data_IF_531218053441
#
_entry.id   IF_531218053441
#
_cell.length_a   1.000
_cell.length_b   1.000
_cell.length_c   1.000
_cell.angle_alpha   90.00
_cell.angle_beta   90.00
_cell.angle_gamma   90.00
#
_symmetry.space_group_name_H-M   'P 1'
#
loop_
_entity.id
_entity.type
_entity.pdbx_description
1 polymer ?
#
# COMPACT_ATOMS: atom_id res chain seq x y z
N UNK A 1 -13.58 25.28 30.78
CA UNK A 1 -13.62 26.38 30.20
C UNK A 1 -11.63 26.82 29.82
N UNK A 2 -11.68 27.35 30.75
CA UNK A 2 -10.12 27.44 30.92
C UNK A 2 -8.89 26.99 30.24
N UNK A 3 -9.07 25.98 31.28
CA UNK A 3 -7.91 24.65 30.56
C UNK A 3 -8.15 24.30 29.13
N UNK A 4 -9.04 24.43 28.31
CA UNK A 4 -9.13 24.02 27.26
C UNK A 4 -8.76 25.69 26.62
N UNK A 5 -9.24 26.12 26.81
CA UNK A 5 -8.83 27.88 25.80
C UNK A 5 -7.30 28.29 26.27
N UNK A 6 -6.71 27.72 27.41
CA UNK A 6 -5.08 27.06 27.60
C UNK A 6 -4.68 26.75 26.25
N UNK A 7 -5.33 25.41 26.30
CA UNK A 7 -4.98 24.73 25.12
C UNK A 7 -4.75 24.88 23.32
N UNK A 8 -5.84 25.33 23.48
CA UNK A 8 -5.47 26.16 21.96
C UNK A 8 -5.08 27.26 22.20
N UNK A 9 -4.65 28.14 22.79
CA UNK A 9 -3.43 29.34 22.88
C UNK A 9 -2.06 28.59 22.52
N UNK A 10 -1.54 27.58 23.24
CA UNK A 10 -0.41 27.16 23.50
C UNK A 10 -0.27 26.25 22.31
N UNK A 11 -1.15 25.52 21.83
CA UNK A 11 -0.75 24.69 20.45
C UNK A 11 -0.50 25.64 19.03
N UNK A 12 -1.39 27.09 18.89
CA UNK A 12 -0.30 27.93 18.18
C UNK A 12 0.98 28.10 18.08
N UNK A 13 2.08 27.77 19.03
CA UNK A 13 2.72 28.50 19.38
C UNK A 13 4.64 27.84 18.96
N UNK A 14 4.18 26.06 18.84
CA UNK A 14 4.36 25.18 18.41
C UNK A 14 6.00 24.87 18.72
N UNK A 15 6.23 25.27 20.12
CA UNK A 15 7.47 24.52 20.98
C UNK A 15 7.66 23.82 22.50
N UNK A 16 8.51 23.56 22.30
CA UNK A 16 8.16 22.53 23.69
C UNK A 16 7.66 23.19 25.21
N UNK A 17 7.71 24.28 25.31
CA UNK A 17 6.59 24.85 26.77
C UNK A 17 5.36 24.66 26.78
N UNK A 18 5.16 25.03 25.78
CA UNK A 18 2.98 25.05 24.71
C UNK A 18 3.10 23.18 25.20
N UNK A 19 3.80 22.31 24.24
CA UNK A 19 3.88 20.96 24.78
C UNK A 19 3.79 20.82 26.50
N UNK A 20 4.79 21.31 27.15
CA UNK A 20 4.83 20.78 28.58
C UNK A 20 3.51 21.25 28.85
N UNK A 21 3.16 22.41 28.92
CA UNK A 21 1.52 23.07 29.21
C UNK A 21 0.65 22.00 28.60
N UNK A 22 0.35 21.28 27.79
CA UNK A 22 -0.77 20.63 27.56
C UNK A 22 -0.74 19.32 27.95
N UNK A 23 0.63 18.47 28.19
CA UNK A 23 0.70 17.48 28.98
C UNK A 23 0.60 17.72 30.64
N UNK A 24 0.51 19.01 30.93
CA UNK A 24 -0.12 19.32 32.90
C UNK A 24 -1.13 19.25 32.61
N UNK A 25 -1.72 19.94 31.72
CA UNK A 25 -3.42 20.48 31.24
C UNK A 25 -4.14 18.68 31.85
N UNK A 26 -3.61 17.61 30.36
CA UNK A 26 -3.85 16.81 30.51
C UNK A 26 -3.68 15.47 32.09
N UNK A 27 -2.47 15.43 32.80
CA UNK A 27 -2.80 14.90 34.05
C UNK A 27 -3.00 15.52 34.97
N UNK A 28 -3.66 16.89 35.02
CA UNK A 28 -4.64 17.91 36.46
C UNK A 28 -5.89 17.39 35.80
N UNK A 29 -6.50 16.83 34.89
CA UNK A 29 -7.88 16.15 34.84
C UNK A 29 -7.27 14.87 33.71
N UNK A 30 -7.22 13.46 34.18
CA UNK A 30 -6.53 12.78 33.34
C UNK A 30 -7.97 12.66 32.60
N UNK A 31 -7.95 12.38 31.04
CA UNK A 31 -8.35 12.04 30.37
C UNK A 31 -10.17 12.75 29.83
N UNK A 32 -10.04 13.89 30.57
CA UNK A 32 -11.18 15.02 30.69
C UNK A 32 -11.66 15.10 28.92
N UNK A 33 -12.78 14.90 28.85
CA UNK A 33 -13.45 14.99 27.53
C UNK A 33 -13.04 16.16 26.64
N UNK A 34 -13.50 17.23 27.47
CA UNK A 34 -13.10 18.74 26.73
C UNK A 34 -11.61 19.40 26.80
N UNK A 35 -11.11 18.85 27.43
CA UNK A 35 -9.23 18.82 27.76
C UNK A 35 -8.49 17.79 25.88
N UNK A 36 -9.21 16.70 26.00
CA UNK A 36 -8.60 15.68 24.96
C UNK A 36 -9.14 16.60 23.11
N UNK A 37 -10.31 16.68 23.48
CA UNK A 37 -10.93 17.40 22.37
C UNK A 37 -10.50 18.36 21.90
N UNK A 38 -10.07 19.13 22.95
CA UNK A 38 -9.38 20.92 22.82
C UNK A 38 -7.79 20.45 22.18
N UNK A 39 -7.10 19.40 22.79
CA UNK A 39 -6.12 19.16 21.97
C UNK A 39 -5.88 18.40 20.59
N UNK A 40 -7.57 17.59 20.36
CA UNK A 40 -7.37 17.27 19.23
C UNK A 40 -7.40 18.51 18.28
N UNK A 41 -8.07 19.08 18.68
CA UNK A 41 -8.81 20.11 17.48
C UNK A 41 -6.89 21.02 17.14
N UNK A 42 -6.63 21.41 18.24
CA UNK A 42 -5.55 22.49 18.29
C UNK A 42 -4.06 21.44 17.33
N UNK A 43 -4.05 20.60 17.92
CA UNK A 43 -2.60 19.93 17.15
C UNK A 43 -2.81 19.44 15.97
N UNK A 44 -1.59 19.56 15.29
CA UNK A 44 -1.19 18.79 13.77
C UNK A 44 -1.36 17.17 14.25
N UNK A 45 -1.63 16.56 13.31
CA UNK A 45 -1.34 15.45 12.86
C UNK A 45 0.00 14.48 13.65
N UNK A 46 1.64 15.32 13.04
CA UNK A 46 2.46 14.61 13.60
C UNK A 46 2.26 14.66 15.31
N UNK A 47 1.75 15.96 15.36
CA UNK A 47 2.29 16.23 17.07
C UNK A 47 1.28 15.48 18.37
N UNK A 48 0.03 14.81 17.16
CA UNK A 48 -0.61 13.80 18.58
C UNK A 48 0.64 12.87 18.35
N UNK A 49 1.42 12.33 18.04
CA UNK A 49 2.10 10.79 18.33
C UNK A 49 2.99 11.45 19.42
N UNK A 50 3.33 12.70 19.43
CA UNK A 50 4.21 12.97 20.74
C UNK A 50 3.65 13.31 21.87
N UNK A 51 2.56 13.49 21.54
CA UNK A 51 1.62 14.11 22.92
C UNK A 51 1.32 12.14 23.25
N UNK A 52 0.97 11.39 22.48
CA UNK A 52 0.65 10.33 23.02
C UNK A 52 1.70 9.60 23.51
N UNK A 53 3.14 9.81 23.33
CA UNK A 53 4.18 8.87 23.72
C UNK A 53 4.07 9.97 25.13
N UNK A 54 4.03 11.23 25.16
CA UNK A 54 3.64 12.10 26.39
C UNK A 54 2.76 11.67 27.61
N UNK A 55 2.02 11.11 27.19
CA UNK A 55 0.58 10.80 27.88
C UNK A 55 0.92 9.70 28.33
N UNK A 56 1.45 8.60 27.68
CA UNK A 56 1.50 7.04 28.18
C UNK A 56 2.60 6.90 29.00
N UNK A 57 4.14 7.89 28.58
CA UNK A 57 4.99 7.88 29.51
C UNK A 57 4.81 8.22 30.84
N UNK A 58 3.70 9.35 31.10
CA UNK A 58 3.32 10.29 32.09
C UNK A 58 3.17 9.24 33.48
N UNK A 59 3.53 9.79 34.52
CA UNK A 59 3.39 8.91 35.88
C UNK A 59 2.19 8.58 36.57
N UNK A 60 0.99 9.58 36.02
CA UNK A 60 -0.20 9.48 36.12
C UNK A 60 -1.12 8.90 35.11
N UNK A 61 -0.38 8.16 34.22
CA UNK A 61 -1.18 6.96 33.31
C UNK A 61 -0.50 5.99 33.67
N UNK A 62 0.47 5.76 34.19
CA UNK A 62 1.61 4.49 34.72
C UNK A 62 1.20 3.84 36.23
N UNK A 63 1.26 5.00 36.98
CA UNK A 63 1.28 4.20 38.50
C UNK A 63 0.34 3.88 39.05
N UNK A 64 -1.08 4.68 38.95
CA UNK A 64 -2.53 4.09 39.31
C UNK A 64 -3.78 3.39 37.94
N UNK A 65 -4.00 2.87 38.24
CA UNK A 65 -4.99 2.52 38.01
C UNK A 65 -6.38 3.65 37.23
N UNK A 66 -6.70 3.63 36.08
CA UNK A 66 -7.98 5.16 35.82
C UNK A 66 -9.13 4.23 35.81
N UNK A 67 -10.25 5.13 36.20
CA UNK A 67 -11.39 5.09 36.39
C UNK A 67 -11.54 4.52 34.92
N UNK A 68 -12.79 3.21 34.81
CA UNK A 68 -13.11 2.68 33.89
C UNK A 68 -13.46 3.57 32.58
N UNK A 69 -14.01 4.45 33.22
CA UNK A 69 -14.54 6.41 32.11
C UNK A 69 -13.41 6.79 31.46
N UNK A 70 -12.30 7.01 32.38
CA UNK A 70 -11.04 6.95 31.76
C UNK A 70 -10.17 6.42 31.10
N UNK A 71 -10.18 5.10 31.06
CA UNK A 71 -9.37 4.52 30.44
C UNK A 71 -9.95 4.30 29.05
N UNK A 72 -11.50 4.23 29.32
CA UNK A 72 -12.38 4.15 28.13
C UNK A 72 -12.20 5.47 27.19
N UNK A 73 -11.64 6.33 27.67
CA UNK A 73 -11.55 7.58 26.98
C UNK A 73 -9.99 7.68 26.49
N UNK A 74 -9.00 6.77 27.26
CA UNK A 74 -7.69 6.55 26.79
C UNK A 74 -7.47 5.85 25.46
N UNK A 75 -8.27 4.87 25.82
CA UNK A 75 -8.44 3.84 24.85
C UNK A 75 -9.12 4.31 22.98
N UNK A 76 -10.16 5.30 23.06
CA UNK A 76 -10.58 5.91 22.38
C UNK A 76 -9.40 7.12 21.49
N UNK A 77 -8.84 7.27 22.60
CA UNK A 77 -7.82 8.69 22.18
C UNK A 77 -6.75 8.25 21.28
N UNK A 78 -6.25 7.11 21.61
CA UNK A 78 -5.04 5.80 21.60
C UNK A 78 -5.79 5.97 19.57
N UNK A 79 -7.08 5.19 19.79
CA UNK A 79 -7.67 4.73 18.41
C UNK A 79 -7.44 6.14 17.40
N UNK A 80 -7.88 6.96 17.80
CA UNK A 80 -8.44 8.70 16.87
C UNK A 80 -6.37 8.88 16.78
N UNK A 81 -5.22 9.19 17.64
CA UNK A 81 -4.30 9.07 17.15
C UNK A 81 -3.74 8.37 16.43
N UNK A 82 -3.54 7.08 16.70
CA UNK A 82 -3.10 6.02 15.79
C UNK A 82 -4.32 5.94 13.85
N UNK A 83 -5.37 5.93 14.26
CA UNK A 83 -5.77 6.37 13.02
C UNK A 83 -5.51 7.45 12.01
N UNK A 84 -5.65 8.37 12.28
CA UNK A 84 -5.29 10.05 12.17
C UNK A 84 -3.56 9.75 11.87
N UNK A 85 -2.67 9.43 12.33
CA UNK A 85 -1.68 8.45 11.81
C UNK A 85 -1.73 8.02 10.53
N UNK A 86 -2.39 6.96 10.66
CA UNK A 86 -2.10 5.88 9.63
C UNK A 86 -2.84 6.09 8.48
N UNK A 87 -3.85 7.09 8.52
CA UNK A 87 -4.71 7.93 7.50
C UNK A 87 -4.48 8.65 6.54
N UNK A 88 -3.40 9.83 7.12
CA UNK A 88 -2.54 10.85 6.98
C UNK A 88 -1.41 11.35 7.75
N UNK A 89 -0.78 10.80 8.15
CA UNK A 89 0.44 11.27 8.94
C UNK A 89 1.31 10.73 7.68
N UNK A 90 3.03 11.42 8.03
CA UNK A 90 3.96 11.66 7.20
C UNK A 90 4.53 10.32 7.39
N UNK A 91 6.10 9.56 7.44
CA UNK A 91 6.56 9.13 7.39
C UNK A 91 7.40 9.44 8.46
N UNK A 92 7.70 10.21 8.92
CA UNK A 92 8.61 10.78 10.41
C UNK A 92 7.37 10.52 11.62
N UNK A 93 5.89 10.91 11.53
CA UNK A 93 5.13 10.50 12.55
C UNK A 93 4.57 9.24 12.50
N UNK A 94 4.61 8.42 11.50
CA UNK A 94 4.48 6.43 11.40
C UNK A 94 6.19 6.60 12.24
N UNK A 95 7.06 6.82 11.56
CA UNK A 95 7.99 6.38 12.71
C UNK A 95 8.52 6.29 14.00
N UNK A 96 7.83 7.60 14.39
CA UNK A 96 7.72 7.93 15.96
C UNK A 96 6.69 7.19 16.62
N UNK A 97 5.06 6.77 15.43
CA UNK A 97 4.34 5.59 16.73
C UNK A 97 4.98 4.49 16.38
N UNK A 98 5.83 3.94 15.30
CA UNK A 98 6.20 2.34 15.40
C UNK A 98 7.63 2.56 16.55
N UNK A 99 7.87 3.40 17.02
CA UNK A 99 8.84 3.80 18.26
C UNK A 99 8.13 3.55 19.49
N UNK A 100 6.84 4.27 19.45
CA UNK A 100 6.24 4.22 20.75
C UNK A 100 5.71 3.19 21.26
N UNK A 101 5.43 2.40 20.22
CA UNK A 101 4.53 0.99 20.09
C UNK A 101 6.12 0.03 20.64
N UNK A 102 7.17 0.23 20.29
CA UNK A 102 8.07 -0.15 20.44
C UNK A 102 8.48 -0.51 21.82
N UNK A 103 8.45 0.83 22.85
CA UNK A 103 8.84 0.29 23.73
C UNK A 103 7.13 0.56 25.37
N UNK A 104 5.99 0.02 24.23
CA UNK A 104 4.75 -0.09 25.62
C UNK A 104 5.30 -1.48 25.82
N UNK A 105 4.41 -1.96 27.02
CA UNK A 105 4.31 -3.71 27.19
C UNK A 105 3.82 -4.40 25.83
N UNK A 106 3.78 -5.78 26.41
CA UNK A 106 3.00 -6.69 25.19
C UNK A 106 2.08 -6.13 24.58
N UNK A 107 0.72 -6.30 25.71
CA UNK A 107 -0.73 -5.81 25.33
C UNK A 107 -0.72 -4.92 25.23
N UNK A 108 -0.35 -3.52 25.35
CA UNK A 108 -0.67 -2.63 24.94
C UNK A 108 0.15 -2.38 23.55
N UNK A 109 1.64 -2.84 22.61
CA UNK A 109 1.88 -3.23 21.69
C UNK A 109 1.23 -4.18 20.66
N UNK A 110 0.52 -4.92 21.46
CA UNK A 110 -0.35 -5.39 20.39
C UNK A 110 -1.70 -5.13 20.21
N UNK A 111 -2.24 -4.48 20.67
CA UNK A 111 -3.68 -3.55 20.63
C UNK A 111 -3.42 -2.44 19.70
N UNK A 112 -2.25 -1.67 20.06
CA UNK A 112 -1.98 -0.42 18.74
C UNK A 112 -1.55 -1.30 17.51
N UNK A 113 -0.60 -1.83 17.45
CA UNK A 113 -0.65 -2.79 15.99
C UNK A 113 -2.02 -3.21 15.50
N UNK A 114 -3.12 -3.66 16.62
CA UNK A 114 -4.43 -4.36 15.54
C UNK A 114 -5.47 -3.21 15.34
N UNK A 115 -5.21 -1.89 16.08
CA UNK A 115 -5.94 -0.52 15.12
C UNK A 115 -5.14 -0.26 14.43
N UNK A 116 -3.84 -0.44 14.03
CA UNK A 116 -3.34 0.41 12.74
C UNK A 116 -4.12 -0.95 11.63
N UNK A 117 -3.52 -2.57 11.79
CA UNK A 117 -4.07 -3.25 11.12
C UNK A 117 -5.66 -3.10 10.78
N UNK A 118 -6.15 -2.46 11.67
CA UNK A 118 -8.13 -2.69 11.62
C UNK A 118 -8.77 -1.32 10.87
N UNK A 119 -7.72 -0.11 10.72
CA UNK A 119 -7.56 1.14 10.37
C UNK A 119 -7.48 0.61 8.83
N UNK A 120 -6.43 -0.03 8.09
CA UNK A 120 -6.36 -0.64 6.72
C UNK A 120 -6.94 -1.88 6.20
N UNK A 121 -7.61 -2.86 7.24
CA UNK A 121 -8.23 -3.66 6.37
C UNK A 121 -9.85 -3.12 6.87
N UNK A 122 -10.01 -2.52 7.29
CA UNK A 122 -11.14 -2.13 8.05
C UNK A 122 -12.65 -2.32 6.14
N UNK A 123 -13.50 -3.42 6.27
CA UNK A 123 -14.30 -3.34 5.54
C UNK A 123 -15.55 -2.48 5.17
N UNK A 124 -15.38 -1.63 6.10
CA UNK A 124 -16.73 -0.49 5.83
C UNK A 124 -16.37 1.13 5.10
N UNK A 125 -15.20 1.52 4.81
CA UNK A 125 -14.77 2.57 3.91
C UNK A 125 -14.23 1.52 3.02
N UNK A 126 -15.12 2.33 1.63
CA UNK A 126 -14.93 1.79 -0.06
C UNK A 126 -14.21 2.95 -0.51
N UNK A 127 -13.31 3.16 -1.06
CA UNK A 127 -12.00 1.76 -0.52
C UNK A 127 -11.01 2.59 0.60
N UNK A 128 -10.17 1.05 1.34
CA UNK A 128 -9.40 1.22 2.31
C UNK A 128 -8.05 1.88 1.90
N UNK A 129 -7.66 2.99 1.47
CA UNK A 129 -6.25 3.57 1.39
C UNK A 129 -5.45 3.73 1.89
N UNK A 130 -4.74 2.34 3.04
CA UNK A 130 -4.07 2.83 3.51
C UNK A 130 -2.47 3.52 2.52
N UNK A 131 -2.40 4.75 2.88
CA UNK A 131 -1.23 5.59 1.58
C UNK A 131 0.39 4.50 2.23
N UNK A 132 0.56 4.02 0.80
CA UNK A 132 2.29 3.52 1.16
C UNK A 132 3.21 4.75 1.86
N UNK A 133 3.93 4.13 2.98
CA UNK A 133 4.66 5.09 4.07
C UNK A 133 6.09 5.03 3.18
N UNK A 134 6.85 5.83 2.61
CA UNK A 134 7.85 5.78 2.16
C UNK A 134 8.70 6.61 3.46
N UNK A 135 9.41 5.37 3.77
CA UNK A 135 10.98 5.50 4.82
C UNK A 135 12.05 6.16 3.86
N UNK A 136 12.95 6.75 4.58
CA UNK A 136 14.42 6.99 3.87
C UNK A 136 15.47 5.89 4.54
N UNK A 137 15.00 5.31 5.48
CA UNK A 137 15.46 3.43 5.81
C UNK A 137 14.73 2.76 6.75
N UNK A 138 14.71 1.51 7.02
CA UNK A 138 14.25 0.83 8.18
C UNK A 138 14.19 1.54 9.18
N UNK A 139 12.68 2.04 9.84
CA UNK A 139 13.01 2.23 11.08
C UNK A 139 13.12 1.87 12.29
N UNK A 140 13.67 2.20 13.11
CA UNK A 140 14.13 1.88 14.13
C UNK A 140 13.45 1.40 15.48
N UNK A 141 11.70 1.63 15.22
CA UNK A 141 10.89 0.80 15.78
C UNK A 141 10.33 -0.04 15.12
N UNK A 142 10.41 -0.54 13.74
CA UNK A 142 9.84 -1.46 13.10
C UNK A 142 11.44 -2.40 13.90
N UNK A 143 12.39 -2.13 13.77
CA UNK A 143 13.91 -3.25 13.96
C UNK A 143 13.33 -3.48 15.30
N UNK A 144 13.08 -2.80 16.32
CA UNK A 144 12.41 -3.05 17.61
C UNK A 144 11.48 -4.42 17.99
N UNK A 145 10.67 -3.76 17.24
CA UNK A 145 9.42 -4.98 17.15
C UNK A 145 9.64 -5.95 16.30
N UNK A 146 10.52 -6.07 15.39
CA UNK A 146 10.72 -7.14 14.74
C UNK A 146 11.79 -8.45 15.57
N UNK A 147 12.53 -7.60 16.47
CA UNK A 147 13.09 -8.85 17.81
C UNK A 147 12.35 -9.07 18.82
N UNK A 148 10.65 -8.88 19.08
CA UNK A 148 10.27 -9.25 20.23
C UNK A 148 9.57 -10.31 20.00
N UNK A 149 9.64 -11.40 21.30
CA UNK A 149 9.77 -12.54 20.77
C UNK A 149 8.30 -13.00 20.82
N UNK A 150 7.33 -12.13 20.97
CA UNK A 150 5.84 -12.50 21.30
C UNK A 150 4.89 -12.99 19.94
N UNK A 151 4.18 -14.05 19.43
CA UNK A 151 3.70 -14.07 18.55
C UNK A 151 2.91 -13.31 17.64
N UNK A 152 1.91 -12.41 18.66
CA UNK A 152 1.00 -11.39 18.54
C UNK A 152 1.60 -10.27 17.74
N UNK A 153 2.93 -9.36 17.96
CA UNK A 153 3.36 -8.83 17.46
C UNK A 153 3.64 -9.65 15.87
N UNK A 154 4.64 -9.91 15.65
CA UNK A 154 4.68 -10.91 14.67
C UNK A 154 3.76 -10.88 13.70
N UNK A 155 2.60 -11.39 14.54
CA UNK A 155 1.41 -11.30 13.01
C UNK A 155 0.99 -10.60 13.23
N UNK A 156 0.68 -9.28 14.14
CA UNK A 156 0.64 -8.26 13.45
C UNK A 156 1.07 -6.89 12.26
N UNK A 157 2.41 -7.17 12.96
CA UNK A 157 3.96 -7.03 11.88
C UNK A 157 3.61 -7.23 10.85
N UNK A 158 3.43 -8.66 10.35
CA UNK A 158 3.12 -9.32 8.97
C UNK A 158 1.99 -8.86 8.16
N UNK A 159 1.09 -8.44 9.52
CA UNK A 159 -0.44 -8.11 8.47
C UNK A 159 -0.56 -6.40 7.90
N UNK A 160 0.52 -5.60 8.73
CA UNK A 160 0.74 -4.33 8.48
C UNK A 160 1.74 -3.91 6.98
N UNK A 161 3.00 -5.08 6.85
CA UNK A 161 4.29 -5.28 6.29
C UNK A 161 3.80 -4.54 4.78
N UNK A 162 2.69 -4.70 4.34
CA UNK A 162 2.60 -3.99 2.95
C UNK A 162 2.46 -2.40 2.82
N UNK A 163 2.03 -1.57 3.95
CA UNK A 163 2.41 -0.56 4.58
C UNK A 163 3.22 0.34 3.89
N UNK A 164 4.99 -0.52 4.23
CA UNK A 164 6.20 -0.10 4.37
C UNK A 164 6.80 0.32 2.91
N UNK A 165 7.51 1.23 2.60
CA UNK A 165 8.95 1.18 1.60
C UNK A 165 10.37 1.54 2.10
N UNK A 166 11.50 1.47 2.18
CA UNK A 166 12.65 2.06 1.95
C UNK A 166 13.81 1.65 1.13
N UNK A 167 15.04 2.64 0.58
CA UNK A 167 15.60 1.89 -0.28
C UNK A 167 16.12 0.62 0.72
N UNK A 168 16.65 -0.39 -0.25
CA UNK A 168 16.78 -1.76 -0.17
C UNK A 168 16.03 -2.47 0.51
N UNK A 169 15.10 -2.29 0.59
CA UNK A 169 13.54 -2.94 0.41
C UNK A 169 13.46 -3.85 -0.71
N UNK A 170 13.29 -5.05 -0.75
CA UNK A 170 13.02 -5.84 -1.91
C UNK A 170 12.03 -5.71 -2.52
N UNK A 171 11.14 -4.30 -2.32
CA UNK A 171 9.99 -4.34 -2.80
C UNK A 171 9.98 -2.81 -3.13
N UNK A 172 11.12 -1.83 -2.54
CA UNK A 172 11.36 -0.30 -2.49
C UNK A 172 10.56 0.09 -3.93
N UNK A 173 10.59 1.27 -4.23
CA UNK A 173 10.09 1.94 -5.38
C UNK A 173 9.05 1.55 -6.34
N UNK A 174 8.31 0.11 -5.80
CA UNK A 174 6.75 -0.17 -6.50
C UNK A 174 6.00 0.70 -5.66
N UNK A 175 5.01 1.95 -6.44
CA UNK A 175 4.19 1.86 -5.52
C UNK A 175 3.04 0.85 -5.38
N UNK A 176 3.20 -0.18 -4.42
CA UNK A 176 2.10 -0.71 -4.39
C UNK A 176 0.56 -0.44 -4.74
N UNK A 177 0.00 -0.96 -6.16
CA UNK A 177 -1.19 -0.87 -6.50
C UNK A 177 -1.46 -2.09 -5.90
N UNK A 178 -2.06 -2.35 -4.96
CA UNK A 178 -2.61 -3.33 -4.02
C UNK A 178 -1.74 -4.67 -3.98
N UNK A 179 -1.59 -5.47 -2.94
CA UNK A 179 -1.83 -6.27 -2.62
C UNK A 179 -2.88 -7.23 -3.62
N UNK A 180 -2.75 -7.67 -4.86
CA UNK A 180 -3.90 -8.45 -5.25
C UNK A 180 -4.28 -9.78 -4.38
N UNK A 181 -5.28 -9.54 -3.85
CA UNK A 181 -5.93 -10.51 -2.98
C UNK A 181 -5.63 -12.33 -3.27
N UNK A 182 -5.37 -13.00 -2.74
CA UNK A 182 -5.34 -14.34 -3.32
C UNK A 182 -6.47 -14.36 -4.37
N UNK A 183 -5.37 -15.51 -5.04
CA UNK A 183 -6.77 -15.59 -6.42
C UNK A 183 -7.84 -17.20 -5.64
N UNK A 184 -8.83 -16.42 -6.47
CA UNK A 184 -9.97 -17.35 -6.00
C UNK A 184 -9.88 -18.40 -7.09
N UNK A 185 -11.07 -19.26 -6.67
CA UNK A 185 -10.65 -20.75 -7.37
C UNK A 185 -11.10 -20.74 -8.90
N UNK A 186 -11.90 -20.41 -9.23
CA UNK A 186 -11.87 -19.50 -10.94
C UNK A 186 -10.78 -18.84 -11.01
N UNK A 187 -10.06 -18.06 -10.77
CA UNK A 187 -8.57 -16.95 -11.15
C UNK A 187 -8.04 -17.99 -11.35
N UNK A 188 -7.57 -19.11 -10.27
CA UNK A 188 -6.51 -20.06 -9.90
C UNK A 188 -6.50 -20.72 -11.70
N UNK A 189 -7.67 -21.21 -11.83
CA UNK A 189 -7.66 -21.60 -12.96
C UNK A 189 -7.38 -21.19 -14.39
N UNK A 190 -7.82 -19.62 -14.46
CA UNK A 190 -7.38 -19.03 -15.76
C UNK A 190 -5.79 -18.85 -15.38
N UNK A 191 -5.37 -18.61 -14.09
CA UNK A 191 -3.84 -18.95 -14.17
C UNK A 191 -2.97 -19.45 -14.17
N UNK A 192 -3.56 -21.02 -14.03
CA UNK A 192 -2.92 -22.25 -14.51
C UNK A 192 -2.98 -22.60 -16.04
N UNK A 193 -4.02 -22.48 -16.77
CA UNK A 193 -4.17 -21.98 -17.99
C UNK A 193 -3.77 -20.66 -18.85
N UNK A 194 -3.40 -19.88 -18.09
CA UNK A 194 -2.14 -19.16 -18.90
C UNK A 194 -1.00 -19.06 -18.88
N UNK A 195 -0.59 -20.20 -17.83
CA UNK A 195 0.66 -20.57 -17.53
C UNK A 195 0.99 -21.74 -18.85
N UNK A 196 0.41 -21.96 -18.97
CA UNK A 196 0.20 -23.21 -20.70
C UNK A 196 0.42 -22.15 -21.67
N UNK A 197 -0.37 -21.36 -21.80
CA UNK A 197 -0.31 -20.31 -23.08
C UNK A 197 0.70 -19.91 -23.19
N UNK A 198 1.46 -19.50 -21.64
CA UNK A 198 2.86 -18.77 -22.07
C UNK A 198 3.92 -19.49 -22.19
N UNK A 199 3.85 -20.34 -21.84
CA UNK A 199 4.61 -21.47 -21.86
C UNK A 199 4.73 -22.09 -23.66
N UNK A 200 3.61 -22.43 -24.08
CA UNK A 200 3.73 -22.67 -25.45
C UNK A 200 4.13 -21.65 -26.81
N UNK A 201 3.86 -20.59 -26.08
CA UNK A 201 3.78 -19.38 -27.51
C UNK A 201 4.38 -18.37 -27.04
N UNK A 202 4.11 -17.91 -25.90
CA UNK A 202 5.06 -16.08 -25.21
C UNK A 202 6.53 -16.63 -25.01
N UNK A 203 7.00 -17.48 -24.83
CA UNK A 203 8.64 -17.42 -24.32
C UNK A 203 9.23 -17.68 -25.56
N UNK A 204 8.58 -17.62 -26.75
CA UNK A 204 9.80 -17.45 -27.71
C UNK A 204 10.31 -16.08 -28.38
N UNK A 205 9.49 -14.96 -27.36
CA UNK A 205 10.03 -13.41 -27.30
C UNK A 205 10.36 -12.95 -26.21
N UNK A 206 9.65 -13.65 -24.92
CA UNK A 206 9.57 -13.07 -23.74
C UNK A 206 10.46 -13.74 -23.04
N UNK A 207 11.05 -14.88 -23.18
CA UNK A 207 11.83 -16.03 -22.52
C UNK A 207 11.08 -16.78 -21.46
N UNK A 208 11.37 -17.91 -21.41
CA UNK A 208 10.97 -18.48 -19.65
C UNK A 208 10.36 -17.27 -18.72
N UNK A 209 11.74 -16.79 -18.37
CA UNK A 209 11.30 -15.91 -16.85
C UNK A 209 10.64 -14.55 -16.94
N UNK A 210 10.15 -14.28 -18.34
CA UNK A 210 9.58 -13.00 -18.80
C UNK A 210 10.18 -11.82 -19.09
N UNK A 211 11.90 -12.16 -18.86
CA UNK A 211 12.45 -11.13 -19.19
C UNK A 211 12.95 -10.97 -20.50
N UNK A 212 12.86 -11.06 -21.35
CA UNK A 212 12.53 -11.09 -22.64
C UNK A 212 14.17 -12.09 -23.34
N UNK A 213 14.34 -12.12 -24.83
CA UNK A 213 15.44 -13.51 -25.35
C UNK A 213 15.99 -11.76 -26.16
N UNK A 214 17.51 -11.62 -26.14
CA UNK A 214 18.44 -11.05 -26.82
C UNK A 214 17.83 -11.62 -28.27
N UNK A 215 18.13 -10.05 -29.18
CA UNK A 215 18.07 -10.32 -30.45
C UNK A 215 19.04 -10.82 -31.07
N UNK A 216 18.84 -11.15 -32.34
CA UNK A 216 19.93 -12.32 -33.22
C UNK A 216 21.24 -11.35 -33.08
N UNK A 217 20.78 -10.36 -33.20
CA UNK A 217 22.51 -9.69 -33.44
C UNK A 217 23.25 -9.45 -31.98
N UNK A 218 22.30 -10.25 -30.90
CA UNK A 218 22.71 -9.27 -29.16
C UNK A 218 22.81 -8.37 -28.54
N UNK A 219 21.92 -6.91 -29.54
CA UNK A 219 22.09 -5.53 -29.32
C UNK A 219 20.90 -5.24 -28.52
N UNK A 220 19.83 -6.26 -28.70
CA UNK A 220 18.74 -5.84 -28.21
C UNK A 220 17.62 -6.96 -27.54
N UNK A 221 16.70 -6.32 -27.19
CA UNK A 221 15.65 -7.32 -26.61
C UNK A 221 14.47 -7.94 -28.23
N UNK A 222 14.01 -9.02 -28.38
CA UNK A 222 13.12 -9.30 -29.25
C UNK A 222 11.62 -8.54 -28.76
N UNK A 223 11.51 -8.62 -27.47
CA UNK A 223 10.11 -8.07 -26.81
C UNK A 223 10.77 -7.60 -25.08
N UNK A 224 9.92 -6.73 -24.67
CA UNK A 224 10.42 -5.67 -23.32
C UNK A 224 9.73 -7.16 -22.11
N UNK A 225 10.76 -6.93 -20.83
CA UNK A 225 10.51 -7.77 -19.91
C UNK A 225 9.16 -7.42 -19.52
N UNK A 226 8.49 -8.53 -19.17
CA UNK A 226 7.13 -8.45 -18.09
C UNK A 226 6.96 -8.44 -16.90
N UNK A 227 8.18 -8.78 -16.06
CA UNK A 227 8.13 -8.60 -14.71
C UNK A 227 8.27 -6.65 -14.14
N UNK A 228 7.62 -6.61 -13.26
CA UNK A 228 7.53 -5.24 -12.76
C UNK A 228 6.99 -4.17 -13.98
N UNK A 229 6.40 -4.54 -15.43
CA UNK A 229 6.02 -4.01 -16.44
C UNK A 229 5.00 -3.09 -16.20
N UNK A 230 4.97 -1.62 -15.96
CA UNK A 230 4.45 -0.90 -15.55
C UNK A 230 2.55 -1.09 -16.51
N UNK A 231 2.70 -1.18 -17.74
CA UNK A 231 1.76 -1.59 -18.28
C UNK A 231 0.62 -2.74 -18.09
N UNK A 232 1.62 -3.99 -17.23
CA UNK A 232 0.55 -5.04 -16.77
C UNK A 232 0.10 -4.53 -15.10
N UNK A 233 0.84 -3.65 -14.75
CA UNK A 233 0.91 -3.55 -12.91
C UNK A 233 -0.45 -2.42 -12.79
N UNK A 234 -0.49 -1.44 -13.55
CA UNK A 234 -1.27 -0.32 -13.16
C UNK A 234 -2.51 -0.74 -14.03
N UNK A 235 -2.51 0.12 -14.94
CA UNK A 235 -4.27 -0.61 -16.04
C UNK A 235 -4.38 -1.51 -16.82
N UNK A 236 -5.27 -2.21 -16.02
CA UNK A 236 -5.74 -3.49 -16.64
C UNK A 236 -6.45 -3.44 -18.35
N UNK A 237 -7.03 -2.47 -18.57
CA UNK A 237 -7.56 -2.43 -20.04
C UNK A 237 -6.04 -1.97 -21.20
N UNK A 238 -5.17 -1.52 -21.21
CA UNK A 238 -3.57 -1.69 -21.61
C UNK A 238 -3.17 -2.69 -21.69
N UNK A 239 -3.02 -3.57 -21.04
CA UNK A 239 -2.52 -5.09 -21.58
C UNK A 239 -3.70 -5.55 -21.90
N UNK A 240 -4.90 -5.50 -22.09
CA UNK A 240 -6.02 -6.19 -23.45
C UNK A 240 -6.34 -5.63 -24.33
N UNK A 241 -5.89 -4.33 -24.21
CA UNK A 241 -5.67 -3.63 -25.87
C UNK A 241 -4.27 -4.24 -26.31
N UNK A 242 -3.38 -4.57 -25.91
CA UNK A 242 -2.07 -5.15 -26.43
C UNK A 242 -2.09 -6.28 -26.46
N UNK A 243 -3.36 -7.02 -25.62
CA UNK A 243 -3.21 -8.55 -26.78
C UNK A 243 -4.47 -8.83 -27.81
N UNK A 244 -5.28 -7.95 -28.05
CA UNK A 244 -6.23 -7.86 -28.56
C UNK A 244 -5.78 -7.68 -30.24
N UNK A 245 -4.74 -6.47 -29.97
CA UNK A 245 -4.57 -5.41 -31.53
C UNK A 245 -3.20 -5.50 -31.56
N UNK A 246 -2.12 -5.59 -30.63
CA UNK A 246 -0.84 -5.97 -30.68
C UNK A 246 -0.15 -4.39 -30.39
N UNK A 247 1.29 -4.64 -30.15
CA UNK A 247 2.10 -3.57 -29.89
C UNK A 247 3.05 -2.99 -30.62
N UNK A 248 3.27 -2.21 -31.28
CA UNK A 248 4.93 -1.44 -31.75
C UNK A 248 5.26 -0.11 -31.38
N UNK A 249 6.52 0.01 -32.12
CA UNK A 249 7.06 1.00 -31.54
C UNK A 249 7.99 1.27 -30.30
N UNK A 250 8.73 2.25 -30.10
CA UNK A 250 9.51 2.94 -28.96
C UNK A 250 8.59 2.43 -27.17
N UNK A 251 9.37 2.07 -26.62
CA UNK A 251 8.67 1.24 -25.25
C UNK A 251 9.77 2.52 -24.10
N UNK A 252 9.23 3.01 -23.55
CA UNK A 252 10.23 4.00 -22.52
C UNK A 252 11.73 4.37 -22.60
N UNK A 253 11.61 4.60 -23.77
CA UNK A 253 13.67 4.49 -24.64
C UNK A 253 14.08 4.41 -25.01
N UNK A 254 13.32 2.75 -25.75
CA UNK A 254 13.96 1.64 -25.62
C UNK A 254 13.28 0.81 -27.01
N UNK A 255 13.76 0.82 -28.07
CA UNK A 255 13.45 -0.42 -29.23
C UNK A 255 13.79 -1.90 -28.68
N UNK A 256 12.74 -2.40 -29.27
CA UNK A 256 12.38 -3.63 -29.56
C UNK A 256 11.90 -4.28 -30.61
N UNK A 257 13.24 -4.96 -31.47
CA UNK A 257 12.99 -5.37 -32.55
C UNK A 257 11.87 -6.30 -32.98
N UNK A 258 11.07 -7.18 -32.47
CA UNK A 258 9.58 -7.28 -32.57
C UNK A 258 8.61 -6.55 -32.28
N UNK A 259 7.58 -6.95 -33.31
CA UNK A 259 6.29 -6.16 -32.87
C UNK A 259 5.39 -7.52 -32.03
N UNK A 260 4.88 -7.32 -31.06
CA UNK A 260 3.98 -7.96 -30.55
C UNK A 260 2.36 -7.91 -31.25
N UNK A 261 2.44 -9.28 -32.12
CA UNK A 261 1.53 -10.01 -32.56
C UNK A 261 0.01 -9.73 -32.09
N UNK A 262 -1.12 -9.18 -32.96
CA UNK A 262 -2.83 -9.03 -32.39
C UNK A 262 -2.79 -10.56 -32.16
N UNK A 263 -3.34 -10.52 -30.92
CA UNK A 263 -4.04 -12.67 -31.03
C UNK A 263 -5.53 -12.51 -30.65
N UNK A 264 -6.20 -11.20 -30.44
CA UNK A 264 -7.60 -10.84 -30.35
C UNK A 264 -8.85 -11.71 -31.74
N UNK A 265 -7.96 -12.12 -32.81
CA UNK A 265 -8.79 -12.14 -33.76
C UNK A 265 -9.05 -14.31 -33.79
N UNK A 266 -7.97 -14.46 -33.40
CA UNK A 266 -7.32 -15.77 -32.81
C UNK A 266 -7.87 -16.87 -32.01
N UNK A 267 -8.36 -15.92 -30.68
CA UNK A 267 -8.28 -16.69 -29.40
C UNK A 267 -9.34 -15.65 -28.82
N UNK A 268 -10.27 -16.45 -27.95
CA UNK A 268 -11.36 -15.87 -27.16
C UNK A 268 -11.16 -15.38 -25.84
N UNK A 269 -12.11 -14.85 -25.54
CA UNK A 269 -11.67 -13.81 -23.73
C UNK A 269 -11.04 -14.54 -22.62
N UNK A 270 -11.57 -15.83 -22.74
CA UNK A 270 -10.98 -16.80 -21.52
C UNK A 270 -9.64 -17.22 -22.02
N UNK A 271 -9.21 -17.39 -23.44
CA UNK A 271 -7.80 -17.92 -23.79
C UNK A 271 -7.14 -16.30 -23.25
N UNK A 272 -7.34 -14.92 -23.38
CA UNK A 272 -6.74 -13.72 -23.35
C UNK A 272 -6.91 -13.50 -21.77
N UNK A 273 -7.72 -13.94 -21.16
CA UNK A 273 -7.87 -13.29 -19.99
C UNK A 273 -6.67 -14.35 -19.14
N UNK A 274 -7.04 -15.69 -19.45
CA UNK A 274 -5.90 -16.45 -18.41
C UNK A 274 -4.52 -16.04 -18.81
N UNK A 275 -3.91 -16.02 -19.94
CA UNK A 275 -2.36 -15.52 -20.33
C UNK A 275 -2.24 -14.02 -19.50
N UNK A 276 -3.32 -12.65 -19.73
CA UNK A 276 -3.04 -12.11 -18.81
C UNK A 276 -3.16 -12.16 -17.51
N UNK A 277 -3.83 -12.66 -17.21
CA UNK A 277 -3.98 -13.79 -15.50
C UNK A 277 -2.62 -13.75 -15.03
N UNK A 278 -2.15 -14.53 -15.60
CA UNK A 278 -0.75 -16.15 -15.17
C UNK A 278 0.35 -14.45 -15.25
N UNK A 279 0.76 -13.88 -16.47
CA UNK A 279 1.87 -12.81 -16.45
C UNK A 279 1.73 -11.70 -15.40
N UNK A 280 0.13 -11.34 -15.28
CA UNK A 280 -0.51 -10.18 -14.25
C UNK A 280 0.45 -10.72 -12.48
N UNK A 281 0.61 -12.05 -12.05
CA UNK A 281 0.76 -12.70 -10.70
C UNK A 281 1.66 -13.38 -10.95
N UNK A 282 2.70 -13.57 -11.81
CA UNK A 282 4.10 -14.13 -12.03
C UNK A 282 5.44 -13.50 -11.82
N UNK A 283 6.25 -13.51 -11.36
CA UNK A 283 7.49 -12.76 -11.27
C UNK A 283 7.77 -11.90 -10.34
N UNK A 284 6.85 -11.83 -9.40
CA UNK A 284 6.67 -11.05 -8.65
C UNK A 284 5.96 -9.42 -8.96
N UNK A 285 4.90 -10.07 -10.07
CA UNK A 285 3.82 -9.38 -10.64
C UNK A 285 2.49 -8.80 -9.75
N UNK A 286 2.02 -8.03 -9.15
CA UNK A 286 0.60 -7.62 -8.16
C UNK A 286 -0.31 -7.35 -8.99
N UNK A 287 -0.77 -7.21 -10.31
CA UNK A 287 -1.88 -6.65 -11.16
C UNK A 287 -3.12 -7.41 -10.63
N UNK A 288 -4.05 -6.73 -10.84
CA UNK A 288 -5.64 -7.51 -10.43
C UNK A 288 -5.71 -8.60 -12.46
N UNK A 289 -6.63 -9.87 -11.37
CA UNK A 289 -6.82 -10.91 -12.67
C UNK A 289 -7.60 -10.42 -13.38
N UNK A 290 -7.28 -10.99 -14.86
CA UNK A 290 -8.30 -10.04 -15.92
C UNK A 290 -9.11 -11.27 -15.67
N UNK A 291 -10.73 -11.31 -16.00
CA UNK A 291 -12.05 -11.99 -16.51
C UNK A 291 -11.98 -11.93 -18.06
N UNK A 292 -12.67 -12.85 -18.68
CA UNK A 292 -12.94 -13.41 -20.03
C UNK A 292 -14.17 -11.40 -20.07
N UNK A 293 -15.07 -11.22 -19.13
CA UNK A 293 -15.93 -10.15 -18.95
C UNK A 293 -15.13 -9.14 -19.03
N UNK A 294 -13.81 -8.43 -18.92
CA UNK A 294 -13.11 -7.67 -19.02
C UNK A 294 -12.50 -7.87 -20.35
N UNK A 295 -12.30 -8.58 -21.19
CA UNK A 295 -12.00 -8.72 -21.93
C UNK A 295 -12.89 -8.46 -23.51
N UNK A 296 -14.08 -9.31 -22.88
CA UNK A 296 -14.95 -9.04 -23.99
C UNK A 296 -15.39 -7.56 -24.05
N UNK A 297 -15.91 -6.59 -22.43
CA UNK A 297 -15.73 -5.27 -22.72
C UNK A 297 -14.82 -4.26 -23.60
N UNK A 298 -13.41 -4.24 -23.13
CA UNK A 298 -12.57 -4.13 -24.49
C UNK A 298 -12.66 -4.37 -25.45
N UNK A 299 -13.13 -5.42 -25.70
CA UNK A 299 -13.19 -6.48 -27.19
C UNK A 299 -14.05 -5.15 -28.21
N UNK A 300 -15.32 -4.83 -27.71
CA UNK A 300 -16.39 -4.26 -28.13
C UNK A 300 -16.47 -3.02 -28.15
N UNK A 301 -15.67 -2.10 -27.45
CA UNK A 301 -14.74 -0.87 -27.42
C UNK A 301 -13.92 -0.52 -28.24
N UNK A 302 -13.09 -1.76 -28.45
CA UNK A 302 -12.47 -1.20 -29.86
C UNK A 302 -12.53 -2.49 -31.20
N UNK A 303 -13.79 -2.45 -31.08
CA UNK A 303 -13.73 -4.02 -32.32
C UNK A 303 -13.81 -2.98 -33.51
N UNK A 304 -13.65 -1.73 -33.93
CA UNK A 304 -13.22 -1.56 -34.92
C UNK A 304 -11.54 -1.02 -35.28
N UNK A 305 -10.36 -1.60 -34.40
CA UNK A 305 -9.20 -1.32 -34.22
C UNK A 305 -8.86 -2.36 -35.47
N UNK A 306 -8.01 -2.28 -35.80
CA UNK A 306 -7.03 -2.97 -36.72
C UNK A 306 -5.97 -2.97 -36.85
N UNK A 307 -5.42 -1.74 -36.42
CA UNK A 307 -3.73 -1.09 -36.26
C UNK A 307 -3.02 -1.74 -34.74
N UNK A 308 -1.85 -2.39 -34.31
CA UNK A 308 -1.47 -2.62 -33.14
C UNK A 308 -0.89 -1.00 -32.55
N UNK A 309 -1.21 -1.47 -31.31
CA UNK A 309 -1.18 0.21 -30.33
C UNK A 309 0.34 0.62 -30.60
N UNK A 310 0.63 1.83 -30.24
CA UNK A 310 2.13 2.46 -29.44
C UNK A 310 1.75 2.92 -28.07
N UNK A 311 3.16 3.10 -27.68
CA UNK A 311 2.99 3.31 -26.15
C UNK A 311 2.29 4.84 -25.56
N UNK A 312 2.17 5.66 -26.84
CA UNK A 312 1.72 6.77 -26.72
C UNK A 312 -0.16 7.15 -27.02
N UNK A 313 -0.64 6.02 -27.48
CA UNK A 313 -2.03 6.09 -27.89
C UNK A 313 -2.57 5.01 -26.48
N UNK A 314 -1.61 4.36 -25.56
CA UNK A 314 -2.13 3.79 -24.58
C UNK A 314 -2.45 4.80 -23.10
N UNK A 315 -3.54 4.17 -22.83
CA UNK A 315 -3.52 5.01 -21.13
C UNK A 315 -2.95 3.94 -20.31
N UNK A 316 -1.42 3.55 -20.42
CA UNK A 316 -0.92 2.46 -19.20
C UNK A 316 -1.07 3.09 -17.74
N UNK A 317 -0.40 4.55 -17.53
CA UNK A 317 -0.47 4.92 -16.63
C UNK A 317 -1.71 5.55 -15.89
N UNK A 318 -2.12 4.72 -14.57
CA UNK A 318 -2.66 5.58 -14.27
C UNK A 318 -3.23 7.15 -14.11
N UNK A 319 -3.59 7.75 -14.58
CA UNK A 319 -4.15 9.42 -14.95
C UNK A 319 -4.53 9.37 -13.14
N UNK A 320 -3.75 10.14 -12.18
CA UNK A 320 -4.31 10.48 -10.88
C UNK A 320 -4.94 11.15 -10.61
N UNK A 321 -6.41 11.14 -10.39
CA UNK A 321 -7.71 11.77 -9.92
C UNK A 321 -7.71 11.21 -8.21
#
# INVERSE_FOLDING_TARGET
>A
QVIAQIILTVSQADNDQGRDIIIRCVARDPMNERVINAVASAAPRPRLVELLTSILTHPTFREKPLSEENQAQLDRWLQYCITGTVSGGGPLAFASLLELIAKTDADQATSMLQIIASTVTSRRQKPPQARLVQFAAKPAGLIALEKRPEQSIREQLKSISFMFSWPGLPTYGRDFAHQSRPLGETEKLLFAKGQAIYHELCTTCHAPDGRGLKSPDGRNLLAPPLPESPRLEENREAAIQIMLHGLTGELDGRTYEGLMAPFGASNDDEWVASVLTYVRREWGNAGSPILPSHVAATREKFRNRTMPWTQEELDWKKRGE
#
